data_IF_588582217405
#
_entry.id   IF_588582217405
#
_cell.length_a   1.000
_cell.length_b   1.000
_cell.length_c   1.000
_cell.angle_alpha   90.00
_cell.angle_beta   90.00
_cell.angle_gamma   90.00
#
_symmetry.space_group_name_H-M   'P 1'
#
loop_
_entity.id
_entity.type
_entity.pdbx_description
1 polymer ?
#
# COMPACT_ATOMS: atom_id res chain seq x y z
N UNK A 1 -50.62 -37.38 29.44
CA UNK A 1 -51.08 -36.98 30.74
C UNK A 1 -50.53 -35.57 30.99
N UNK A 2 -50.58 -34.73 30.54
CA UNK A 2 -51.88 -33.33 30.68
C UNK A 2 -50.86 -32.96 31.90
N UNK A 3 -51.33 -31.51 31.83
CA UNK A 3 -51.03 -30.75 32.70
C UNK A 3 -49.45 -29.57 33.06
N UNK A 4 -49.50 -28.75 32.92
CA UNK A 4 -50.27 -27.13 33.33
C UNK A 4 -49.56 -26.07 32.55
N UNK A 5 -49.37 -24.99 31.61
CA UNK A 5 -50.75 -23.73 31.87
C UNK A 5 -50.01 -22.89 32.38
N UNK A 6 -50.12 -21.40 31.33
CA UNK A 6 -50.72 -20.30 31.50
C UNK A 6 -49.44 -19.28 32.20
N UNK A 7 -49.53 -18.33 31.53
CA UNK A 7 -49.49 -17.13 31.63
C UNK A 7 -49.07 -16.25 30.26
N UNK A 8 -49.91 -15.46 29.56
CA UNK A 8 -50.40 -13.68 28.86
C UNK A 8 -49.48 -13.05 29.09
N UNK A 9 -50.04 -12.63 27.44
CA UNK A 9 -49.98 -11.15 26.83
C UNK A 9 -49.56 -10.01 27.84
N UNK A 10 -48.97 -9.80 26.53
CA UNK A 10 -49.87 -7.42 25.95
C UNK A 10 -48.84 -7.24 25.29
N UNK A 11 -49.15 -6.82 23.65
CA UNK A 11 -48.79 -5.46 23.04
C UNK A 11 -49.33 -4.66 23.42
N UNK A 12 -48.36 -2.97 23.61
CA UNK A 12 -48.99 -1.71 23.11
C UNK A 12 -48.01 -1.29 22.40
N UNK A 13 -48.90 -0.94 21.29
CA UNK A 13 -48.46 0.25 20.46
C UNK A 13 -48.90 1.83 20.90
N UNK A 14 -48.14 2.81 20.88
CA UNK A 14 -48.48 4.14 20.89
C UNK A 14 -47.41 5.01 20.18
N UNK A 15 -47.05 5.60 18.77
CA UNK A 15 -48.05 6.53 18.50
C UNK A 15 -48.45 8.07 19.06
N UNK A 16 -47.07 8.51 17.91
CA UNK A 16 -46.96 10.08 17.84
C UNK A 16 -47.46 11.16 18.36
N UNK A 17 -47.65 12.77 17.88
CA UNK A 17 -47.01 13.30 17.37
C UNK A 17 -45.85 15.28 17.11
N UNK A 18 -45.77 15.22 16.73
CA UNK A 18 -46.09 16.72 16.11
C UNK A 18 -45.80 17.99 16.66
N UNK A 19 -45.00 19.63 16.55
CA UNK A 19 -45.13 20.86 16.37
C UNK A 19 -43.65 21.37 16.45
N UNK A 20 -43.51 22.02 15.33
CA UNK A 20 -44.05 23.54 14.41
C UNK A 20 -44.06 24.32 14.75
N UNK A 21 -43.11 25.59 14.57
CA UNK A 21 -43.30 26.83 14.04
C UNK A 21 -42.50 27.70 13.17
N UNK A 22 -42.28 27.52 12.08
CA UNK A 22 -43.38 28.85 11.37
C UNK A 22 -42.96 30.16 11.38
N UNK A 23 -42.21 31.16 11.20
CA UNK A 23 -42.23 31.38 9.49
C UNK A 23 -41.76 33.08 9.38
N UNK A 24 -41.01 33.22 8.42
CA UNK A 24 -40.97 35.02 8.04
C UNK A 24 -40.14 34.83 6.71
N UNK A 25 -40.81 35.56 5.94
CA UNK A 25 -41.01 36.21 4.35
C UNK A 25 -39.79 37.23 4.01
N UNK A 26 -39.08 36.96 3.05
CA UNK A 26 -38.54 37.42 1.69
C UNK A 26 -37.86 39.21 1.94
N UNK A 27 -37.64 39.87 0.78
CA UNK A 27 -36.43 39.69 0.50
C UNK A 27 -35.56 41.11 0.20
N UNK A 28 -34.16 41.08 -0.72
CA UNK A 28 -33.99 42.38 -1.39
C UNK A 28 -32.49 42.14 -2.08
N UNK A 29 -32.17 42.11 -3.35
CA UNK A 29 -30.84 42.48 -4.40
C UNK A 29 -29.74 43.34 -3.87
N UNK A 30 -28.74 43.50 -3.38
CA UNK A 30 -27.85 44.25 -4.64
C UNK A 30 -26.67 43.15 -5.54
N UNK A 31 -26.45 43.67 -6.63
CA UNK A 31 -25.36 43.92 -6.91
C UNK A 31 -23.85 44.16 -6.12
N UNK A 32 -22.61 43.58 -6.55
CA UNK A 32 -22.27 43.58 -7.68
C UNK A 32 -20.56 42.98 -8.05
N UNK A 33 -20.43 42.71 -8.95
CA UNK A 33 -19.13 41.63 -9.38
C UNK A 33 -18.57 42.73 -10.55
N UNK A 34 -17.38 43.57 -10.33
CA UNK A 34 -16.52 44.10 -11.91
C UNK A 34 -15.71 42.71 -12.13
N UNK A 35 -16.58 42.27 -13.46
CA UNK A 35 -15.31 42.02 -14.09
C UNK A 35 -14.36 43.15 -15.03
N UNK A 36 -13.49 43.09 -15.30
CA UNK A 36 -12.73 43.85 -16.16
C UNK A 36 -11.39 43.16 -16.03
N UNK A 37 -11.10 42.38 -17.28
CA UNK A 37 -10.08 42.07 -17.97
C UNK A 37 -9.75 43.22 -18.65
N UNK A 38 -8.38 43.93 -18.88
CA UNK A 38 -7.89 44.99 -19.56
C UNK A 38 -7.23 44.64 -20.06
N UNK A 39 -7.10 44.59 -21.38
CA UNK A 39 -6.16 44.32 -22.49
C UNK A 39 -5.52 45.45 -23.02
N UNK A 40 -4.11 45.63 -22.36
CA UNK A 40 -3.15 46.76 -22.78
C UNK A 40 -2.16 46.37 -23.98
N UNK A 41 -2.17 47.02 -24.88
CA UNK A 41 -0.87 46.54 -25.61
C UNK A 41 0.10 47.78 -25.55
N UNK A 42 1.11 47.85 -25.10
CA UNK A 42 2.35 48.66 -25.23
C UNK A 42 3.88 48.01 -26.14
N UNK A 43 3.80 48.16 -27.16
CA UNK A 43 4.56 48.37 -27.95
C UNK A 43 5.42 49.35 -27.05
N UNK A 44 7.17 48.58 -27.07
CA UNK A 44 8.31 49.87 -26.63
C UNK A 44 9.59 48.55 -26.79
N UNK A 45 9.79 48.64 -28.39
CA UNK A 45 10.90 48.44 -28.74
C UNK A 45 11.87 49.55 -28.28
N UNK A 46 12.93 49.33 -27.63
CA UNK A 46 14.34 50.36 -27.98
C UNK A 46 15.23 49.36 -26.97
N UNK A 47 16.66 48.74 -28.00
CA UNK A 47 17.42 49.78 -28.01
C UNK A 47 18.61 48.72 -26.19
N UNK A 48 18.93 47.52 -26.10
CA UNK A 48 20.16 46.85 -25.52
C UNK A 48 20.95 46.93 -26.36
N UNK A 49 22.14 47.27 -26.26
CA UNK A 49 23.36 47.05 -27.14
C UNK A 49 24.36 45.81 -26.32
N UNK A 50 25.04 44.83 -26.95
CA UNK A 50 25.35 44.25 -26.95
C UNK A 50 27.05 44.99 -26.65
N UNK A 51 27.71 44.60 -25.73
CA UNK A 51 28.56 45.12 -25.46
C UNK A 51 29.74 44.26 -25.18
N UNK A 52 30.16 43.65 -26.22
CA UNK A 52 31.20 42.30 -26.32
C UNK A 52 32.95 43.18 -26.06
N UNK A 53 33.06 42.88 -24.57
CA UNK A 53 34.67 43.17 -24.12
C UNK A 53 35.49 42.05 -24.39
N UNK A 54 36.18 42.45 -25.99
CA UNK A 54 37.40 41.24 -26.04
C UNK A 54 38.46 41.89 -25.37
N UNK A 55 38.97 41.23 -24.15
CA UNK A 55 40.35 40.96 -24.16
C UNK A 55 41.27 40.13 -24.10
N UNK A 56 42.24 39.90 -24.81
CA UNK A 56 42.90 38.93 -25.38
C UNK A 56 44.14 38.62 -24.25
N UNK A 57 44.18 37.99 -24.10
CA UNK A 57 45.52 37.32 -23.00
C UNK A 57 46.67 36.47 -23.95
N UNK A 58 47.64 36.49 -23.94
CA UNK A 58 48.70 35.63 -24.62
C UNK A 58 48.91 34.68 -23.92
N UNK A 59 48.82 33.43 -25.19
CA UNK A 59 48.92 32.18 -24.81
C UNK A 59 50.80 32.19 -24.33
N UNK A 60 51.40 31.89 -23.28
CA UNK A 60 52.68 31.72 -23.11
C UNK A 60 52.81 29.90 -23.57
N UNK A 61 54.09 29.58 -23.80
CA UNK A 61 54.12 28.32 -24.09
C UNK A 61 54.28 27.64 -23.13
N UNK A 62 53.49 26.69 -23.07
CA UNK A 62 53.77 25.55 -22.01
C UNK A 62 55.28 24.11 -22.86
N UNK A 63 56.45 24.41 -22.24
CA UNK A 63 57.37 23.61 -22.22
C UNK A 63 57.19 22.06 -21.75
N UNK A 64 57.53 21.42 -22.85
CA UNK A 64 57.32 19.52 -22.58
C UNK A 64 58.71 18.90 -21.87
N UNK A 65 58.59 18.77 -20.58
CA UNK A 65 59.59 18.27 -19.56
C UNK A 65 58.84 16.52 -20.02
N UNK A 66 59.38 15.93 -20.58
CA UNK A 66 59.11 14.54 -20.95
C UNK A 66 59.94 13.65 -19.77
N UNK A 67 59.04 13.70 -18.55
CA UNK A 67 59.49 12.01 -17.88
C UNK A 67 58.04 11.52 -17.64
N UNK A 68 58.26 10.23 -18.23
CA UNK A 68 57.45 9.18 -18.14
C UNK A 68 56.82 8.54 -16.64
N UNK A 69 55.63 9.25 -16.23
CA UNK A 69 55.78 8.27 -14.98
C UNK A 69 54.59 7.18 -15.33
N UNK A 70 55.05 6.37 -14.62
CA UNK A 70 54.17 4.79 -14.77
C UNK A 70 53.05 5.28 -14.71
N UNK A 71 51.77 5.31 -15.55
CA UNK A 71 50.50 4.69 -15.02
C UNK A 71 50.11 3.93 -13.78
N UNK A 72 50.14 4.81 -12.73
CA UNK A 72 49.38 4.04 -11.50
C UNK A 72 47.75 3.74 -12.13
N UNK A 73 47.45 2.28 -12.88
CA UNK A 73 46.15 1.34 -12.70
C UNK A 73 45.86 1.50 -10.91
N UNK A 74 44.62 2.95 -10.92
CA UNK A 74 43.86 2.69 -9.91
C UNK A 74 42.72 2.50 -10.28
N UNK A 75 42.45 1.38 -9.97
CA UNK A 75 40.96 0.27 -10.02
C UNK A 75 40.18 1.28 -9.54
N UNK A 76 39.55 2.28 -10.71
CA UNK A 76 38.58 2.96 -10.32
C UNK A 76 37.11 1.76 -9.47
N UNK A 77 36.77 2.31 -8.26
CA UNK A 77 35.73 1.25 -7.79
C UNK A 77 34.77 2.48 -8.29
N UNK A 78 33.43 2.03 -8.49
CA UNK A 78 32.33 2.58 -8.90
C UNK A 78 31.97 3.30 -7.81
N UNK A 79 31.73 5.09 -7.70
CA UNK A 79 31.71 5.62 -6.56
C UNK A 79 30.45 4.88 -6.08
N UNK A 80 30.80 4.33 -4.79
CA UNK A 80 29.58 3.75 -3.41
C UNK A 80 28.21 5.14 -4.03
N UNK A 81 27.48 4.56 -3.89
CA UNK A 81 26.13 5.70 -3.93
C UNK A 81 25.88 6.49 -2.69
N UNK A 82 26.17 7.76 -2.66
CA UNK A 82 26.26 8.69 -1.54
C UNK A 82 25.38 8.68 -0.94
N UNK A 83 24.07 8.47 -1.00
CA UNK A 83 22.80 8.54 -0.50
C UNK A 83 22.26 8.68 1.03
N UNK A 84 22.80 9.90 1.60
CA UNK A 84 22.81 10.06 3.22
C UNK A 84 21.72 8.99 3.27
N UNK A 85 21.58 7.97 4.82
CA UNK A 85 19.96 7.32 4.48
C UNK A 85 19.06 8.47 5.33
N UNK A 86 18.09 8.49 4.66
CA UNK A 86 16.49 9.47 4.56
C UNK A 86 16.20 9.33 6.16
N UNK A 87 16.33 9.74 7.06
CA UNK A 87 15.89 9.99 8.21
C UNK A 87 14.32 9.29 8.64
N UNK A 88 13.98 7.93 8.79
CA UNK A 88 12.49 7.49 8.76
C UNK A 88 11.77 7.91 10.29
N UNK A 89 10.86 8.89 10.03
CA UNK A 89 9.79 9.26 11.18
C UNK A 89 9.17 8.54 11.20
N UNK A 90 8.58 7.39 10.54
CA UNK A 90 7.70 6.77 11.25
C UNK A 90 7.21 5.38 10.11
N UNK A 91 6.76 4.47 10.26
CA UNK A 91 6.62 3.02 9.29
C UNK A 91 5.06 2.76 9.63
N UNK A 92 4.12 2.72 8.76
CA UNK A 92 2.46 2.70 9.14
C UNK A 92 2.30 0.92 8.10
N UNK A 93 1.67 0.41 8.90
CA UNK A 93 0.79 -0.99 8.30
C UNK A 93 -0.65 -0.74 7.37
N UNK A 94 -0.63 -0.59 6.69
CA UNK A 94 -2.26 -0.89 6.51
C UNK A 94 -2.44 -2.19 5.97
N UNK A 95 -3.89 -2.86 5.71
CA UNK A 95 -4.34 -3.88 4.72
C UNK A 95 -5.77 -3.04 3.54
N UNK A 96 -5.26 -3.05 2.63
CA UNK A 96 -6.03 -2.34 1.08
C UNK A 96 -6.55 -3.76 0.67
N UNK A 97 -7.98 -3.50 -0.34
CA UNK A 97 -8.46 -3.95 -1.50
C UNK A 97 -7.30 -3.79 -2.73
N UNK A 98 -7.09 -4.32 -3.30
CA UNK A 98 -6.14 -4.20 -4.56
C UNK A 98 -6.81 -3.30 -5.58
N UNK A 99 -6.45 -2.39 -6.34
CA UNK A 99 -7.08 -2.23 -7.34
C UNK A 99 -8.09 -0.63 -6.57
N UNK A 100 -8.51 -0.83 -5.04
CA UNK A 100 -9.85 0.00 -4.75
C UNK A 100 -9.56 0.62 -3.51
N UNK A 101 -8.22 0.96 -3.64
CA UNK A 101 -7.74 2.25 -2.92
C UNK A 101 -8.48 3.76 -2.97
N UNK A 102 -9.15 4.37 -2.02
CA UNK A 102 -10.11 5.38 -1.92
C UNK A 102 -9.60 6.33 -0.86
N UNK A 103 -9.50 7.89 -0.67
CA UNK A 103 -9.22 8.59 0.70
C UNK A 103 -10.00 8.22 1.80
N UNK A 104 -10.94 7.05 2.05
CA UNK A 104 -11.83 6.69 2.83
C UNK A 104 -11.44 7.20 4.22
N UNK A 105 -12.50 7.34 5.22
CA UNK A 105 -12.09 7.33 6.66
C UNK A 105 -10.98 6.23 7.78
N UNK A 106 -10.75 4.97 6.57
CA UNK A 106 -10.09 4.42 7.69
C UNK A 106 -8.74 4.77 7.43
N UNK A 107 -8.15 4.92 5.50
CA UNK A 107 -6.98 5.35 5.18
C UNK A 107 -6.68 6.94 5.75
N UNK A 108 -7.77 7.93 4.98
CA UNK A 108 -7.21 9.41 5.78
C UNK A 108 -6.83 9.38 7.00
N UNK A 109 -7.07 9.36 8.04
CA UNK A 109 -6.39 9.60 9.42
C UNK A 109 -5.59 8.87 9.58
N UNK A 110 -5.02 7.18 9.57
CA UNK A 110 -4.13 6.46 9.80
C UNK A 110 -3.02 7.40 8.80
N UNK A 111 -2.83 7.54 7.40
CA UNK A 111 -1.85 8.16 6.73
C UNK A 111 -1.70 10.08 6.85
N UNK A 112 -2.68 10.62 6.84
CA UNK A 112 -3.00 11.98 7.45
C UNK A 112 -1.81 12.30 8.71
N UNK A 113 -2.20 11.46 9.70
CA UNK A 113 -1.55 12.38 10.93
C UNK A 113 0.17 11.92 10.82
N UNK A 114 0.66 11.54 9.77
CA UNK A 114 2.01 11.67 9.60
C UNK A 114 2.45 12.26 8.50
N UNK A 115 1.15 12.87 7.83
CA UNK A 115 1.43 13.85 6.34
C UNK A 115 1.82 13.15 5.29
N UNK A 116 1.14 11.65 5.12
CA UNK A 116 1.45 11.10 3.83
C UNK A 116 0.93 11.91 2.50
N UNK A 117 0.78 11.97 1.72
CA UNK A 117 0.64 12.27 0.62
C UNK A 117 -0.90 11.52 0.12
N UNK A 118 -1.97 11.26 0.46
CA UNK A 118 -3.22 10.24 0.76
C UNK A 118 -3.52 9.97 -0.73
N UNK A 119 -3.55 11.05 -1.82
CA UNK A 119 -4.11 10.91 -2.82
C UNK A 119 -2.78 10.36 -3.91
N UNK A 120 -1.77 10.67 -3.62
CA UNK A 120 -0.73 10.21 -4.10
C UNK A 120 -0.69 8.52 -3.75
N UNK A 121 -0.68 8.29 -2.97
CA UNK A 121 -0.46 6.73 -2.46
C UNK A 121 -1.49 6.06 -3.02
N UNK A 122 -3.17 6.56 -3.27
CA UNK A 122 -4.18 5.78 -3.57
C UNK A 122 -4.25 5.44 -5.12
N UNK A 123 -3.42 6.44 -5.77
CA UNK A 123 -3.21 6.02 -7.58
C UNK A 123 -1.88 5.40 -7.63
N UNK A 124 -0.69 5.62 -6.62
CA UNK A 124 0.27 4.37 -6.90
C UNK A 124 -0.30 3.02 -7.07
N UNK A 125 -0.63 2.96 -5.49
CA UNK A 125 -1.09 1.74 -4.69
C UNK A 125 -2.06 0.84 -5.94
N UNK A 126 -3.23 1.78 -6.70
CA UNK A 126 -4.21 1.18 -7.55
C UNK A 126 -3.75 0.73 -8.99
N UNK A 127 -2.63 1.21 -9.25
CA UNK A 127 -1.31 1.35 -10.41
C UNK A 127 -0.69 0.36 -10.32
N UNK A 128 0.05 0.02 -8.77
CA UNK A 128 0.83 -1.58 -8.90
C UNK A 128 -0.08 -2.71 -8.50
N UNK A 129 -1.23 -2.36 -7.81
CA UNK A 129 -2.12 -3.74 -7.61
C UNK A 129 -3.45 -4.00 -8.77
N UNK A 130 -3.02 -3.33 -9.77
CA UNK A 130 -4.09 -3.99 -11.21
C UNK A 130 -3.69 -5.49 -11.20
N UNK A 131 -2.82 -6.10 -11.39
CA UNK A 131 -2.83 -7.45 -11.78
C UNK A 131 -3.32 -8.54 -10.92
N UNK A 132 -3.70 -7.85 -9.38
CA UNK A 132 -3.88 -8.53 -8.29
C UNK A 132 -5.30 -8.56 -8.19
N UNK A 133 -6.75 -7.79 -8.80
CA UNK A 133 -7.44 -7.55 -8.10
C UNK A 133 -8.52 -8.34 -7.29
N UNK A 134 -9.57 -8.33 -6.37
CA UNK A 134 -10.07 -8.98 -5.58
C UNK A 134 -9.23 -9.43 -4.22
N UNK A 135 -7.54 -9.26 -4.31
CA UNK A 135 -7.41 -9.62 -3.02
C UNK A 135 -7.01 -8.44 -2.44
N UNK A 136 -7.03 -8.68 -0.91
CA UNK A 136 -6.48 -7.81 0.19
C UNK A 136 -4.80 -8.27 0.14
N UNK A 137 -4.00 -6.88 0.01
CA UNK A 137 -2.81 -6.08 0.23
C UNK A 137 -2.14 -5.75 0.96
N UNK A 138 -1.69 -6.11 1.75
CA UNK A 138 -0.94 -5.24 2.94
C UNK A 138 0.40 -4.64 2.37
N UNK A 139 0.16 -3.32 2.89
CA UNK A 139 0.83 -2.35 2.67
C UNK A 139 1.52 -1.97 3.97
N UNK A 140 3.15 -1.94 3.81
CA UNK A 140 3.92 -1.02 5.01
C UNK A 140 4.71 0.42 4.08
N UNK A 141 4.27 1.33 4.50
CA UNK A 141 4.63 3.24 4.34
C UNK A 141 5.41 3.15 5.07
N UNK A 142 6.77 3.47 4.78
CA UNK A 142 7.83 4.09 5.43
C UNK A 142 7.90 5.91 5.02
N UNK A 143 7.30 6.26 6.06
CA UNK A 143 7.52 7.78 6.27
C UNK A 143 9.08 8.31 6.39
N UNK A 144 9.22 9.65 5.68
CA UNK A 144 10.47 10.10 5.94
C UNK A 144 10.58 11.59 6.53
N UNK A 145 11.77 11.84 7.41
CA UNK A 145 11.40 13.65 7.36
C UNK A 145 11.04 14.81 6.78
N UNK A 146 11.25 14.55 5.49
CA UNK A 146 10.86 15.22 4.16
C UNK A 146 9.41 15.50 3.92
N UNK A 147 8.41 14.43 4.19
CA UNK A 147 7.21 13.99 3.87
C UNK A 147 7.22 13.27 2.83
N UNK A 148 8.15 12.97 2.10
CA UNK A 148 8.09 11.97 1.08
C UNK A 148 7.95 10.85 2.27
N UNK A 149 8.09 9.72 1.24
CA UNK A 149 7.23 8.39 1.83
C UNK A 149 7.58 7.61 0.28
N UNK A 150 7.98 5.97 0.95
CA UNK A 150 7.88 5.00 0.27
C UNK A 150 7.26 3.61 0.67
N UNK A 151 6.64 2.85 0.17
CA UNK A 151 5.41 1.98 0.27
C UNK A 151 6.21 0.66 -0.68
N UNK A 152 6.10 -0.60 0.54
CA UNK A 152 6.35 -2.07 -0.61
C UNK A 152 5.05 -2.82 0.16
N UNK A 153 4.93 -3.05 -1.11
CA UNK A 153 3.34 -3.78 -1.18
C UNK A 153 4.10 -5.59 -0.98
N UNK A 154 3.14 -5.88 0.19
CA UNK A 154 3.88 -7.45 0.28
C UNK A 154 2.64 -8.07 -0.11
N UNK A 155 2.77 -9.80 -0.50
CA UNK A 155 1.99 -10.51 -0.80
C UNK A 155 0.85 -10.28 -0.10
N UNK A 156 -0.43 -10.98 -0.94
CA UNK A 156 -1.66 -11.35 0.14
C UNK A 156 -1.46 -12.52 1.22
N UNK A 157 -2.41 -12.28 2.29
CA UNK A 157 -2.46 -12.84 3.53
C UNK A 157 -2.60 -14.52 2.71
N UNK A 158 -1.82 -15.72 3.42
CA UNK A 158 -2.21 -17.08 2.72
C UNK A 158 -2.99 -17.50 3.33
N UNK A 159 -3.85 -16.30 4.21
CA UNK A 159 -5.54 -17.00 4.51
C UNK A 159 -6.00 -17.30 3.63
N UNK A 160 -6.39 -15.57 2.74
CA UNK A 160 -7.02 -15.20 1.75
C UNK A 160 -6.30 -16.33 0.62
N UNK A 161 -5.58 -16.45 -0.16
CA UNK A 161 -4.86 -17.22 -0.89
C UNK A 161 -5.58 -18.81 -0.77
N UNK A 162 -5.55 -19.17 0.20
CA UNK A 162 -6.12 -20.86 0.51
C UNK A 162 -7.57 -20.91 0.95
N UNK A 163 -8.18 -19.73 1.07
CA UNK A 163 -9.70 -19.93 0.85
C UNK A 163 -10.30 -19.39 -0.22
N UNK A 164 -9.60 -19.06 -0.90
CA UNK A 164 -9.66 -19.11 -2.64
C UNK A 164 -9.36 -20.12 -3.67
N UNK A 165 -8.31 -21.34 -2.84
CA UNK A 165 -7.82 -22.19 -3.29
C UNK A 165 -9.00 -23.36 -3.22
N UNK A 166 -9.34 -22.95 -1.80
CA UNK A 166 -10.20 -24.36 -1.57
C UNK A 166 -11.81 -24.10 -1.38
N UNK A 167 -12.13 -22.95 -2.45
CA UNK A 167 -13.40 -22.46 -3.06
C UNK A 167 -14.32 -22.25 -1.22
N UNK A 168 -13.93 -22.35 0.09
CA UNK A 168 -14.47 -21.73 0.90
C UNK A 168 -14.23 -20.03 1.31
N UNK A 169 -15.44 -19.71 1.78
CA UNK A 169 -15.57 -18.24 1.89
C UNK A 169 -15.07 -18.04 3.73
N UNK A 170 -14.89 -18.92 4.69
CA UNK A 170 -14.48 -18.57 6.07
C UNK A 170 -13.46 -20.28 6.28
N UNK A 171 -12.68 -19.68 7.08
CA UNK A 171 -12.09 -20.89 8.09
C UNK A 171 -12.62 -21.05 8.91
N UNK A 172 -12.26 -22.82 9.08
CA UNK A 172 -13.26 -23.55 10.64
C UNK A 172 -12.86 -22.65 11.77
N UNK A 173 -14.35 -23.32 12.46
CA UNK A 173 -13.94 -22.54 13.64
C UNK A 173 -12.78 -23.05 14.84
N UNK A 174 -13.11 -25.01 14.30
CA UNK A 174 -12.41 -25.92 15.16
C UNK A 174 -11.85 -26.63 14.18
N UNK A 175 -10.36 -26.23 13.82
CA UNK A 175 -9.26 -26.74 12.79
C UNK A 175 -9.02 -27.91 12.75
N UNK A 176 -9.10 -28.78 13.75
CA UNK A 176 -8.55 -29.94 14.06
C UNK A 176 -9.85 -30.58 14.08
N UNK A 177 -11.16 -30.41 13.99
CA UNK A 177 -12.80 -31.35 14.39
C UNK A 177 -13.22 -31.13 12.98
N UNK A 178 -13.45 -29.92 12.34
CA UNK A 178 -14.39 -29.61 11.35
C UNK A 178 -13.51 -28.87 10.10
N UNK A 179 -13.00 -29.54 9.58
CA UNK A 179 -12.70 -29.74 7.86
C UNK A 179 -13.43 -28.86 6.93
N UNK A 180 -12.95 -27.84 6.51
CA UNK A 180 -13.26 -26.97 5.56
C UNK A 180 -13.21 -26.73 4.15
N UNK A 181 -12.50 -27.47 3.77
CA UNK A 181 -12.17 -27.85 2.48
C UNK A 181 -10.98 -28.79 2.24
N UNK A 182 -10.29 -28.63 1.09
CA UNK A 182 -9.32 -29.43 0.40
C UNK A 182 -7.94 -28.80 -0.79
N UNK A 183 -6.92 -28.48 -0.04
CA UNK A 183 -5.93 -28.03 -1.09
C UNK A 183 -4.87 -29.24 -2.01
N UNK A 184 -4.44 -29.24 -3.01
CA UNK A 184 -3.77 -30.19 -3.95
C UNK A 184 -2.21 -29.24 -3.59
N UNK A 185 -1.44 -30.25 -3.70
CA UNK A 185 0.40 -29.70 -3.87
C UNK A 185 0.62 -28.81 -4.53
N UNK A 186 -0.28 -29.21 -5.94
CA UNK A 186 0.33 -27.88 -6.92
C UNK A 186 -0.21 -26.24 -6.18
N UNK A 187 -1.48 -26.37 -5.98
CA UNK A 187 -1.87 -25.09 -5.64
C UNK A 187 -1.66 -24.88 -4.38
N UNK A 188 -0.56 -25.59 -3.42
CA UNK A 188 0.35 -24.83 -2.62
C UNK A 188 1.62 -24.44 -2.91
N UNK A 189 1.96 -25.06 -4.72
CA UNK A 189 3.40 -24.92 -4.69
C UNK A 189 3.12 -23.43 -5.57
N UNK A 190 1.80 -23.20 -5.80
CA UNK A 190 1.77 -21.96 -6.45
C UNK A 190 1.76 -20.80 -5.53
N UNK A 191 1.23 -20.79 -4.40
CA UNK A 191 0.83 -19.94 -3.52
C UNK A 191 2.32 -20.01 -3.00
N UNK A 192 2.91 -20.78 -2.85
CA UNK A 192 4.22 -21.06 -2.02
C UNK A 192 5.23 -19.78 -2.88
N UNK A 193 5.49 -20.06 -3.97
CA UNK A 193 5.81 -19.31 -5.08
C UNK A 193 5.39 -17.87 -5.50
N UNK A 194 4.17 -17.41 -5.09
CA UNK A 194 3.47 -16.50 -5.10
C UNK A 194 4.21 -15.40 -4.10
N UNK A 195 4.17 -16.00 -2.68
CA UNK A 195 4.53 -16.19 -1.48
C UNK A 195 5.94 -15.58 -0.90
N UNK A 196 6.79 -16.21 -1.52
CA UNK A 196 7.75 -16.48 -1.66
C UNK A 196 9.01 -15.44 -1.40
N UNK A 197 8.91 -13.79 -2.11
CA UNK A 197 9.38 -13.02 -1.92
C UNK A 197 9.44 -12.00 -0.47
N UNK A 198 8.28 -12.86 0.53
CA UNK A 198 7.91 -12.17 1.86
C UNK A 198 8.39 -13.07 2.71
N UNK A 199 8.40 -14.02 2.46
CA UNK A 199 8.90 -15.52 3.28
C UNK A 199 10.47 -15.33 3.55
N UNK A 200 10.85 -15.73 4.17
CA UNK A 200 12.28 -15.83 4.70
C UNK A 200 13.08 -17.03 4.88
N UNK A 201 12.12 -17.73 3.64
CA UNK A 201 13.20 -19.28 3.46
C UNK A 201 13.84 -19.60 2.37
N UNK A 202 15.03 -20.27 2.46
CA UNK A 202 15.75 -20.20 1.16
C UNK A 202 15.13 -21.35 -0.09
N UNK A 203 14.42 -22.34 0.79
CA UNK A 203 13.79 -23.42 -0.50
C UNK A 203 12.21 -23.44 -0.84
N UNK A 204 11.58 -24.19 -2.19
CA UNK A 204 10.17 -24.08 -2.28
C UNK A 204 9.73 -25.03 -1.37
N UNK A 205 10.42 -26.08 -0.76
CA UNK A 205 9.19 -26.97 0.14
C UNK A 205 9.78 -26.05 1.64
N UNK A 206 10.42 -25.55 1.88
CA UNK A 206 10.60 -24.60 3.22
C UNK A 206 8.98 -23.71 3.40
N UNK A 207 8.98 -23.16 1.75
CA UNK A 207 7.65 -21.97 1.74
C UNK A 207 6.47 -23.03 1.71
N UNK A 208 6.30 -24.41 1.54
CA UNK A 208 5.17 -25.16 1.12
C UNK A 208 4.90 -26.02 2.64
N UNK A 209 6.05 -26.03 3.27
CA UNK A 209 5.47 -26.54 4.86
C UNK A 209 4.67 -25.26 5.67
N UNK A 210 5.12 -24.19 5.36
CA UNK A 210 4.59 -22.81 5.85
C UNK A 210 3.47 -22.50 5.81
N UNK A 211 3.08 -22.62 4.50
CA UNK A 211 1.90 -21.86 3.79
C UNK A 211 0.66 -23.62 4.43
N UNK A 212 1.34 -24.69 4.52
CA UNK A 212 0.57 -25.98 4.57
C UNK A 212 0.20 -26.05 6.38
N UNK A 213 0.74 -25.52 7.04
CA UNK A 213 0.44 -25.01 8.17
C UNK A 213 -0.24 -24.10 8.88
N UNK A 214 -0.49 -23.16 7.63
CA UNK A 214 -1.29 -22.46 7.47
C UNK A 214 -2.76 -22.79 7.13
N UNK A 215 -2.90 -23.96 6.58
CA UNK A 215 -4.14 -24.63 5.93
C UNK A 215 -4.34 -25.01 7.11
N UNK A 216 -3.63 -26.42 7.64
CA UNK A 216 -4.11 -26.80 9.11
C UNK A 216 -4.74 -26.13 10.21
N UNK A 217 -4.11 -24.81 10.43
CA UNK A 217 -4.60 -24.10 11.40
C UNK A 217 -6.11 -23.50 10.71
N UNK A 218 -6.78 -23.56 9.63
CA UNK A 218 -8.16 -22.91 9.20
C UNK A 218 -8.56 -23.80 8.83
N UNK A 219 -8.39 -25.23 9.31
CA UNK A 219 -8.94 -26.27 9.15
C UNK A 219 -9.29 -26.71 7.47
N UNK A 220 -7.51 -26.10 6.78
CA UNK A 220 -8.10 -27.09 5.31
C UNK A 220 -7.00 -28.12 5.29
N UNK A 221 -7.20 -29.44 4.66
CA UNK A 221 -6.72 -30.39 4.49
C UNK A 221 -5.51 -30.45 3.08
N UNK A 222 -4.78 -30.92 3.46
CA UNK A 222 -3.37 -31.20 1.99
C UNK A 222 -2.50 -32.03 1.89
N UNK A 223 -3.76 -32.44 0.44
CA UNK A 223 -3.21 -33.69 -0.28
C UNK A 223 -2.49 -33.89 -1.11
N UNK A 224 -0.91 -34.82 -1.31
CA UNK A 224 -0.69 -35.59 0.15
C UNK A 224 -0.18 -34.42 1.21
N UNK A 225 0.23 -35.48 2.55
CA UNK A 225 0.35 -34.28 3.56
C UNK A 225 2.02 -34.03 3.94
N UNK A 226 1.84 -32.81 3.35
CA UNK A 226 3.67 -32.44 3.34
C UNK A 226 4.30 -32.31 4.82
N UNK A 227 3.43 -32.17 5.69
CA UNK A 227 3.91 -32.54 6.70
C UNK A 227 4.11 -34.37 7.83
N UNK A 228 5.13 -34.50 7.69
CA UNK A 228 5.09 -35.47 8.24
C UNK A 228 4.66 -35.23 10.05
N UNK A 229 3.25 -35.57 10.26
CA UNK A 229 3.24 -35.80 11.99
C UNK A 229 4.28 -36.25 12.74
N UNK A 230 5.07 -35.46 13.73
CA UNK A 230 5.55 -36.41 14.42
C UNK A 230 4.72 -36.83 15.45
N UNK A 231 5.13 -38.14 15.03
CA UNK A 231 4.41 -39.30 15.64
C UNK A 231 5.06 -38.99 17.25
N UNK A 232 4.29 -38.63 18.48
CA UNK A 232 4.77 -38.76 19.84
C UNK A 232 4.73 -40.01 20.11
N UNK A 233 5.61 -41.16 20.17
CA UNK A 233 6.29 -41.76 20.44
C UNK A 233 6.04 -41.48 22.71
N UNK A 234 4.64 -42.07 22.96
CA UNK A 234 4.61 -42.31 24.21
C UNK A 234 5.64 -43.25 25.11
N UNK A 235 6.52 -42.57 25.74
CA UNK A 235 7.45 -42.91 26.53
C UNK A 235 6.73 -43.74 28.27
#
# INVERSE_FOLDING_TARGET
>A
MASSAIVSRASTTYSSPLSSLASQNKPRNLSSFPSSLSLSSNHNISNFPLQFHAKGQPFTKRSSSTATRPLRVISMAPPKPGGKPKKVTGVIKLALEAGKATPSPPVGPALGSKGVNIMAFCKDYNARTADKAGFVIPVEITVYDDKSFTFILKTPPASVLLLKAAGADKGSKDPKREKVGKVTIDQLRSIAQEKLPDLNCSTIESAMRIIAGTAANMGIDVDPPVLEPKKKELV
#
